data_IF_013534493459
#
_entry.id   IF_013534493459
#
_cell.length_a   1.000
_cell.length_b   1.000
_cell.length_c   1.000
_cell.angle_alpha   90.00
_cell.angle_beta   90.00
_cell.angle_gamma   90.00
#
_symmetry.space_group_name_H-M   'P 1'
#
loop_
_entity.id
_entity.type
_entity.pdbx_description
1 polymer ?
#
# COMPACT_ATOMS: atom_id res chain seq x y z
N UNK A 1 -70.73 -26.16 12.26
CA UNK A 1 -70.97 -25.23 12.72
C UNK A 1 -70.79 -25.31 14.03
N UNK A 2 -69.97 -23.90 14.86
CA UNK A 2 -69.28 -24.01 15.97
C UNK A 2 -68.40 -25.05 16.82
N UNK A 3 -67.24 -24.54 16.83
CA UNK A 3 -66.81 -23.88 17.31
C UNK A 3 -64.95 -24.30 17.16
N UNK A 4 -64.68 -22.94 16.58
CA UNK A 4 -63.38 -22.04 16.89
C UNK A 4 -63.04 -22.21 18.31
N UNK A 5 -61.79 -22.56 18.57
CA UNK A 5 -61.19 -22.03 19.53
C UNK A 5 -59.94 -22.93 19.39
N UNK A 6 -58.47 -22.07 18.34
CA UNK A 6 -57.62 -21.05 18.90
C UNK A 6 -56.25 -22.09 19.26
N UNK A 7 -55.25 -22.45 18.06
CA UNK A 7 -54.35 -23.16 18.08
C UNK A 7 -54.26 -22.92 16.32
N UNK A 8 -53.74 -22.49 15.51
CA UNK A 8 -52.18 -21.40 15.54
C UNK A 8 -52.13 -20.67 14.90
N UNK A 9 -52.48 -19.63 15.29
CA UNK A 9 -51.74 -18.13 14.60
C UNK A 9 -50.58 -18.41 14.29
N UNK A 10 -49.55 -18.20 13.15
CA UNK A 10 -48.05 -17.98 13.12
C UNK A 10 -47.14 -19.21 12.46
N UNK A 11 -47.47 -19.68 11.61
CA UNK A 11 -46.93 -19.79 10.66
C UNK A 11 -47.04 -20.06 8.92
N UNK A 12 -47.60 -18.24 8.39
CA UNK A 12 -47.83 -18.16 7.09
C UNK A 12 -46.45 -17.31 7.00
N UNK A 13 -45.04 -17.84 6.95
CA UNK A 13 -43.70 -17.19 6.84
C UNK A 13 -42.63 -18.39 6.38
N UNK A 14 -42.90 -19.01 5.26
CA UNK A 14 -42.43 -19.79 4.28
C UNK A 14 -41.68 -19.13 3.21
N UNK A 15 -41.38 -18.20 3.21
CA UNK A 15 -40.80 -17.86 1.74
C UNK A 15 -39.88 -16.19 1.82
N UNK A 16 -39.28 -15.79 3.09
CA UNK A 16 -38.28 -14.99 2.73
C UNK A 16 -37.11 -14.87 3.86
N UNK A 17 -36.67 -16.24 3.82
CA UNK A 17 -35.03 -15.98 4.13
C UNK A 17 -34.48 -14.45 3.47
N UNK A 18 -34.08 -13.41 3.89
CA UNK A 18 -33.04 -12.48 3.26
C UNK A 18 -32.13 -13.67 2.98
N UNK A 19 -31.28 -13.64 1.50
CA UNK A 19 -30.48 -14.22 1.22
C UNK A 19 -29.42 -13.25 1.85
N UNK A 20 -28.99 -13.75 3.10
CA UNK A 20 -28.14 -13.83 3.90
C UNK A 20 -26.42 -12.99 2.57
N UNK A 21 -26.60 -12.22 2.15
CA UNK A 21 -25.95 -11.80 1.83
C UNK A 21 -24.47 -11.91 2.09
N UNK A 22 -23.54 -12.70 0.85
CA UNK A 22 -22.30 -12.99 1.94
C UNK A 22 -21.61 -11.82 1.43
N UNK A 23 -22.11 -10.56 1.46
CA UNK A 23 -21.01 -8.93 0.72
C UNK A 23 -20.18 -8.60 2.32
N UNK A 24 -20.87 -8.63 3.07
CA UNK A 24 -20.52 -7.59 4.37
C UNK A 24 -19.33 -8.15 4.78
N UNK A 25 -19.05 -9.55 4.54
CA UNK A 25 -17.89 -9.85 5.03
C UNK A 25 -16.61 -10.04 3.96
N UNK A 26 -16.81 -9.68 2.41
CA UNK A 26 -16.41 -9.17 1.41
C UNK A 26 -15.51 -8.14 1.50
N UNK A 27 -16.61 -7.34 1.76
CA UNK A 27 -16.34 -5.32 2.00
C UNK A 27 -15.42 -5.40 3.29
N UNK A 28 -15.85 -5.68 4.65
CA UNK A 28 -15.28 -6.04 5.47
C UNK A 28 -13.63 -6.44 5.74
N UNK A 29 -13.48 -7.42 4.90
CA UNK A 29 -11.83 -7.92 3.98
C UNK A 29 -11.62 -6.95 3.46
N UNK A 30 -11.92 -6.41 2.21
CA UNK A 30 -11.56 -5.27 0.96
C UNK A 30 -10.92 -4.21 2.28
N UNK A 31 -11.95 -3.37 2.96
CA UNK A 31 -11.46 -2.53 3.69
C UNK A 31 -10.26 -2.65 4.88
N UNK A 32 -10.18 -3.72 5.74
CA UNK A 32 -9.18 -4.07 5.98
C UNK A 32 -7.83 -4.48 5.30
N UNK A 33 -7.70 -4.99 4.27
CA UNK A 33 -6.69 -5.12 3.53
C UNK A 33 -5.95 -3.23 3.10
N UNK A 34 -7.05 -2.48 2.79
CA UNK A 34 -7.27 -0.99 2.05
C UNK A 34 -6.68 -0.33 3.11
N UNK A 35 -6.82 -0.44 4.73
CA UNK A 35 -6.47 0.40 5.58
C UNK A 35 -5.11 0.07 6.13
N UNK A 36 -4.58 -1.67 5.76
CA UNK A 36 -2.75 -2.39 6.06
C UNK A 36 -2.46 -1.55 5.41
N UNK A 37 -3.04 -1.32 3.67
CA UNK A 37 -2.03 -0.71 2.74
C UNK A 37 -1.51 0.83 3.41
N UNK A 38 -2.50 1.68 3.41
CA UNK A 38 -2.19 3.03 4.16
C UNK A 38 -1.50 3.15 5.48
N UNK A 39 -1.43 2.02 6.35
CA UNK A 39 -0.70 2.16 7.48
C UNK A 39 0.63 1.89 7.37
N UNK A 40 1.01 0.95 5.98
CA UNK A 40 2.30 0.62 5.35
C UNK A 40 3.06 1.86 4.34
N UNK A 41 2.05 2.25 4.16
CA UNK A 41 2.42 3.50 3.25
C UNK A 41 2.49 4.75 4.35
N UNK A 42 2.24 5.04 4.97
CA UNK A 42 2.55 5.73 6.31
C UNK A 42 3.52 5.53 7.39
N UNK A 43 3.68 4.38 7.63
CA UNK A 43 5.11 4.11 8.01
C UNK A 43 6.45 3.94 7.34
N UNK A 44 6.03 4.01 6.02
CA UNK A 44 7.12 4.12 4.64
C UNK A 44 7.74 5.56 5.08
N UNK A 45 6.32 6.28 5.13
CA UNK A 45 6.70 7.81 4.78
C UNK A 45 7.33 8.57 6.07
N UNK A 46 7.00 7.72 7.02
CA UNK A 46 7.31 7.93 8.89
C UNK A 46 8.93 8.13 8.80
N UNK A 47 9.66 6.83 7.87
CA UNK A 47 10.97 6.88 7.86
C UNK A 47 11.69 8.53 7.27
N UNK A 48 11.05 8.92 6.73
CA UNK A 48 11.79 10.41 5.72
C UNK A 48 12.31 11.43 6.86
N UNK A 49 11.84 11.37 8.19
CA UNK A 49 12.87 12.13 9.33
C UNK A 49 14.15 11.48 9.35
N UNK A 50 14.52 10.24 9.50
CA UNK A 50 15.72 9.56 9.74
C UNK A 50 16.63 9.65 8.63
N UNK A 51 15.53 9.66 7.13
CA UNK A 51 16.32 9.84 5.90
C UNK A 51 16.50 11.53 5.83
N UNK A 52 16.15 12.30 6.22
CA UNK A 52 16.30 13.61 6.04
C UNK A 52 17.18 14.09 7.00
N UNK A 53 17.14 13.73 7.89
CA UNK A 53 18.08 13.80 9.32
C UNK A 53 19.98 13.33 8.82
N UNK A 54 19.85 11.95 8.29
CA UNK A 54 21.55 11.52 7.96
C UNK A 54 21.59 12.21 6.67
N UNK A 55 21.11 12.75 5.50
CA UNK A 55 21.13 13.61 4.47
C UNK A 55 21.68 15.31 5.30
N UNK A 56 20.55 15.52 5.94
CA UNK A 56 21.09 16.94 6.05
C UNK A 56 22.79 17.05 6.94
N UNK A 57 22.57 16.36 8.12
CA UNK A 57 23.93 15.90 8.76
C UNK A 57 25.12 15.66 7.71
N UNK A 58 24.95 15.27 6.45
CA UNK A 58 26.12 14.66 6.30
C UNK A 58 26.18 15.36 4.72
N UNK A 59 25.58 16.78 4.50
CA UNK A 59 25.11 17.49 3.37
C UNK A 59 25.15 16.88 1.84
N UNK A 60 24.22 15.64 2.15
CA UNK A 60 23.69 15.08 0.62
C UNK A 60 22.38 15.95 0.43
N UNK A 61 22.16 15.94 -1.21
CA UNK A 61 21.07 16.54 -1.86
C UNK A 61 19.95 15.47 -1.68
N UNK A 62 18.43 16.00 -1.60
CA UNK A 62 17.49 15.16 -1.08
C UNK A 62 17.02 14.53 -2.15
N UNK A 63 17.47 15.14 -3.55
CA UNK A 63 17.02 14.32 -4.65
C UNK A 63 18.47 13.63 -4.93
N UNK A 64 18.18 12.29 -5.52
CA UNK A 64 19.36 11.01 -5.62
C UNK A 64 18.69 10.82 -6.88
N UNK A 65 18.83 10.92 -7.97
CA UNK A 65 18.44 10.50 -9.74
C UNK A 65 18.93 9.21 -9.45
N UNK A 66 20.14 8.59 -9.08
CA UNK A 66 20.72 7.10 -9.09
C UNK A 66 20.21 5.79 -8.36
N UNK A 67 19.57 6.50 -6.82
CA UNK A 67 19.58 6.03 -6.27
C UNK A 67 17.47 5.76 -6.67
N UNK A 68 17.09 7.10 -6.96
CA UNK A 68 15.72 6.70 -7.43
C UNK A 68 15.14 5.77 -8.47
N UNK A 69 16.43 5.75 -9.28
CA UNK A 69 16.22 4.43 -10.48
C UNK A 69 16.29 2.99 -9.75
N UNK A 70 17.18 3.13 -9.06
CA UNK A 70 17.33 1.73 -7.99
C UNK A 70 15.83 1.24 -7.40
N UNK A 71 15.54 2.46 -6.29
CA UNK A 71 14.05 1.71 -6.08
C UNK A 71 13.18 1.77 -7.09
N UNK A 72 13.38 2.29 -8.47
CA UNK A 72 12.24 1.56 -9.16
C UNK A 72 12.06 0.65 -10.25
N UNK A 73 13.84 0.22 -10.50
CA UNK A 73 14.19 -0.75 -10.78
C UNK A 73 13.92 -1.93 -9.79
N UNK A 74 14.14 -1.74 -8.97
CA UNK A 74 13.86 -3.37 -7.81
C UNK A 74 12.16 -2.97 -7.13
N UNK A 75 11.53 -2.27 -7.53
CA UNK A 75 9.66 -2.01 -7.68
C UNK A 75 9.41 -2.32 -8.79
N UNK A 76 9.73 -2.21 -9.62
CA UNK A 76 9.45 -3.20 -11.23
C UNK A 76 9.49 -4.97 -11.17
N UNK A 77 10.50 -5.14 -10.62
CA UNK A 77 11.39 -6.08 -10.70
C UNK A 77 10.42 -7.03 -9.56
N UNK A 78 10.27 -6.53 -8.06
CA UNK A 78 9.22 -7.04 -6.93
C UNK A 78 7.94 -7.30 -7.33
N UNK A 79 7.29 -6.35 -8.49
CA UNK A 79 6.08 -6.20 -8.74
C UNK A 79 5.48 -7.55 -10.03
N UNK A 80 6.63 -8.14 -10.37
CA UNK A 80 6.34 -9.16 -11.63
C UNK A 80 5.95 -10.26 -10.49
N UNK A 81 6.27 -10.67 -9.42
CA UNK A 81 6.28 -12.07 -8.13
C UNK A 81 4.60 -11.60 -8.27
N UNK A 82 3.69 -10.47 -8.07
CA UNK A 82 2.75 -10.11 -7.52
C UNK A 82 1.38 -9.51 -8.18
N UNK A 83 2.07 -10.16 -9.58
CA UNK A 83 1.21 -9.56 -11.02
C UNK A 83 1.04 -8.15 -10.80
N UNK A 84 1.96 -7.24 -10.62
CA UNK A 84 1.70 -6.02 -11.18
C UNK A 84 2.41 -5.49 -12.71
N UNK A 85 2.20 -4.95 -13.02
CA UNK A 85 3.01 -4.96 -14.20
C UNK A 85 4.31 -3.90 -13.52
N UNK A 86 5.37 -3.86 -15.06
CA UNK A 86 6.61 -3.33 -14.13
C UNK A 86 6.36 -1.17 -14.46
N UNK A 87 5.36 -0.80 -15.12
CA UNK A 87 5.31 0.45 -15.36
C UNK A 87 4.12 0.79 -14.20
N UNK A 88 3.08 0.09 -14.33
CA UNK A 88 2.52 0.54 -12.59
C UNK A 88 2.83 0.30 -11.71
N UNK A 89 3.59 -0.51 -11.37
CA UNK A 89 4.76 -0.17 -10.14
C UNK A 89 5.84 0.61 -9.96
N UNK A 90 6.24 1.25 -11.22
CA UNK A 90 7.59 2.19 -11.32
C UNK A 90 6.53 3.53 -10.78
N UNK A 91 4.94 3.68 -11.34
CA UNK A 91 4.49 5.40 -11.27
C UNK A 91 4.14 5.16 -10.16
N UNK A 92 3.49 4.17 -9.45
CA UNK A 92 3.47 3.74 -7.68
C UNK A 92 4.04 4.63 -7.10
N UNK A 93 5.39 3.83 -7.33
CA UNK A 93 7.19 4.30 -6.34
C UNK A 93 7.43 5.62 -6.75
N UNK A 94 7.41 6.08 -8.13
CA UNK A 94 7.51 7.57 -8.19
C UNK A 94 6.41 8.26 -7.54
N UNK A 95 5.84 8.31 -7.57
CA UNK A 95 4.49 9.19 -6.41
C UNK A 95 5.21 8.89 -5.09
N UNK A 96 5.63 7.82 -4.47
CA UNK A 96 5.66 8.02 -3.12
C UNK A 96 7.33 8.27 -2.97
N UNK A 97 7.81 8.24 -4.19
CA UNK A 97 9.11 8.65 -4.09
C UNK A 97 9.27 10.80 -4.01
N UNK A 98 8.08 11.28 -4.84
CA UNK A 98 8.05 12.58 -4.50
C UNK A 98 7.07 13.09 -3.60
N UNK A 99 6.66 12.45 -2.39
CA UNK A 99 6.20 12.58 -1.36
C UNK A 99 7.01 12.81 -0.18
N UNK A 100 7.66 11.56 -0.52
CA UNK A 100 9.10 11.59 0.64
C UNK A 100 10.05 12.37 0.41
N UNK A 101 10.13 13.30 -0.73
CA UNK A 101 11.16 14.41 -1.05
C UNK A 101 10.28 15.15 -0.45
N UNK A 102 9.14 15.61 -0.41
CA UNK A 102 8.54 16.97 0.11
C UNK A 102 8.54 16.37 1.85
N UNK A 103 8.92 15.59 2.53
CA UNK A 103 8.52 15.47 3.83
C UNK A 103 9.89 15.76 4.37
N UNK A 104 10.70 15.45 3.13
CA UNK A 104 12.45 15.66 3.71
C UNK A 104 12.60 17.35 3.65
N UNK A 105 12.01 18.14 2.24
CA UNK A 105 12.24 19.24 2.43
C UNK A 105 12.02 19.96 3.47
N UNK A 106 10.73 19.47 4.13
CA UNK A 106 10.10 20.24 5.35
C UNK A 106 10.97 19.88 6.71
N UNK A 107 11.84 18.83 7.03
CA UNK A 107 12.91 18.63 7.54
C UNK A 107 13.82 19.50 7.66
N UNK A 108 14.78 19.97 6.23
CA UNK A 108 15.40 20.49 5.89
C UNK A 108 15.12 21.96 6.40
N UNK A 109 13.97 22.47 5.78
CA UNK A 109 13.61 23.68 6.80
C UNK A 109 13.43 23.84 7.89
N UNK A 110 12.79 22.93 8.91
CA UNK A 110 12.74 23.44 10.44
C UNK A 110 14.10 23.44 10.96
N UNK A 111 15.38 22.62 10.39
CA UNK A 111 17.01 22.59 11.15
C UNK A 111 17.74 23.42 10.31
N UNK A 112 17.54 23.93 9.41
CA UNK A 112 17.42 25.47 8.69
C UNK A 112 17.33 26.51 9.52
N UNK A 113 15.92 26.47 10.31
CA UNK A 113 15.42 27.65 11.26
C UNK A 113 15.26 27.54 12.59
N UNK A 114 16.32 26.74 12.60
CA UNK A 114 16.89 26.65 14.21
C UNK A 114 16.53 25.47 15.06
N UNK A 115 15.44 24.46 14.74
CA UNK A 115 15.03 23.60 15.17
C UNK A 115 15.86 22.51 16.12
N UNK A 116 15.25 22.16 17.17
CA UNK A 116 16.55 20.92 17.93
C UNK A 116 16.64 20.03 16.93
N UNK A 117 18.34 19.84 16.72
CA UNK A 117 18.34 18.36 15.20
C UNK A 117 18.52 17.46 16.43
N UNK A 118 18.43 16.13 15.65
CA UNK A 118 18.34 14.78 16.29
C UNK A 118 19.55 14.05 16.99
N UNK A 119 19.92 13.75 18.05
CA UNK A 119 21.57 13.41 18.31
C UNK A 119 21.72 12.35 18.18
N UNK A 120 21.11 11.08 17.73
CA UNK A 120 21.17 10.11 17.06
C UNK A 120 20.47 10.29 15.53
N UNK A 121 21.24 9.77 14.61
CA UNK A 121 20.92 9.49 13.37
C UNK A 121 21.26 8.42 12.55
N UNK A 122 20.56 7.27 12.28
CA UNK A 122 20.63 5.95 12.07
C UNK A 122 21.53 6.52 10.49
N UNK A 123 22.11 4.91 10.40
CA UNK A 123 23.10 4.45 9.29
C UNK A 123 21.82 4.67 8.12
N UNK A 124 21.76 5.69 6.94
CA UNK A 124 21.20 5.46 5.59
C UNK A 124 21.24 4.17 4.89
N UNK A 125 22.25 3.92 4.93
CA UNK A 125 22.58 2.22 3.99
C UNK A 125 22.72 1.01 4.88
N UNK A 126 22.74 1.12 6.02
CA UNK A 126 22.53 -0.12 6.76
C UNK A 126 21.36 -0.52 7.73
N UNK A 127 20.61 0.31 7.99
CA UNK A 127 19.51 0.68 8.71
C UNK A 127 17.96 1.45 8.37
N UNK A 128 18.04 2.52 7.44
CA UNK A 128 16.98 2.86 7.21
C UNK A 128 16.55 2.30 5.55
N UNK A 129 17.64 2.47 4.79
CA UNK A 129 17.24 1.75 3.27
C UNK A 129 16.60 0.25 3.49
N UNK A 130 17.36 -0.56 4.25
CA UNK A 130 16.45 -1.88 4.44
C UNK A 130 15.07 -1.98 5.18
N UNK A 131 14.85 -1.39 5.63
CA UNK A 131 13.85 -0.86 6.58
C UNK A 131 12.50 -0.46 5.02
N UNK A 132 12.85 0.81 4.61
CA UNK A 132 12.15 0.96 3.26
C UNK A 132 11.98 0.15 1.75
N UNK A 133 12.82 -0.69 1.87
CA UNK A 133 13.25 -1.80 1.19
C UNK A 133 11.92 -3.15 1.39
N UNK A 134 11.69 -3.07 2.81
CA UNK A 134 10.59 -4.38 3.42
C UNK A 134 9.41 -3.76 3.32
N UNK A 135 8.88 -2.47 3.55
CA UNK A 135 7.96 -1.63 3.37
C UNK A 135 7.21 -1.75 1.85
N UNK A 136 8.54 -1.63 1.43
CA UNK A 136 8.23 -1.39 -0.35
C UNK A 136 7.71 -2.75 -0.66
N UNK A 137 8.27 -3.78 -0.46
CA UNK A 137 7.43 -5.02 -0.67
C UNK A 137 6.63 -5.57 -0.14
N UNK A 138 6.10 -5.39 1.25
CA UNK A 138 5.13 -5.31 1.94
C UNK A 138 3.80 -4.95 1.32
N UNK A 139 4.16 -3.57 0.90
CA UNK A 139 2.61 -2.54 0.34
C UNK A 139 2.56 -3.10 -1.26
N UNK A 140 3.39 -3.92 -2.27
CA UNK A 140 2.99 -4.57 -3.60
C UNK A 140 2.32 -5.19 -3.10
N UNK A 141 2.90 -6.43 -2.10
CA UNK A 141 2.27 -8.15 -1.68
C UNK A 141 0.72 -7.66 -1.48
N UNK A 142 0.07 -5.91 -0.22
CA UNK A 142 -0.64 -5.69 -0.01
C UNK A 142 -1.89 -5.14 -1.16
N UNK A 143 -1.38 -4.78 -2.06
CA UNK A 143 -2.18 -4.41 -3.01
C UNK A 143 -2.79 -5.67 -4.17
N UNK A 144 -1.65 -6.24 -4.12
CA UNK A 144 -2.40 -7.90 -5.15
C UNK A 144 -2.94 -8.80 -4.47
N UNK A 145 -2.90 -8.44 -2.85
CA UNK A 145 -3.74 -8.85 -1.97
C UNK A 145 -5.34 -8.70 -2.26
N UNK A 146 -5.73 -7.25 -1.81
CA UNK A 146 -6.69 -6.33 -2.08
C UNK A 146 -7.34 -6.86 -3.52
N UNK A 147 -6.33 -6.41 -4.20
CA UNK A 147 -6.89 -6.47 -6.12
C UNK A 147 -6.62 -7.89 -6.82
N UNK A 148 -6.66 -8.89 -6.77
CA UNK A 148 -6.32 -9.92 -6.92
C UNK A 148 -6.84 -10.22 -8.51
N UNK A 149 -5.51 -10.22 -9.21
CA UNK A 149 -5.75 -11.09 -10.44
C UNK A 149 -6.14 -12.20 -10.81
N UNK A 150 -7.28 -12.64 -10.57
CA UNK A 150 -7.33 -14.23 -11.08
C UNK A 150 -6.90 -15.29 -12.14
N UNK A 151 -6.52 -13.97 -12.92
CA UNK A 151 -6.47 -14.70 -14.04
C UNK A 151 -5.03 -14.19 -15.18
N UNK A 152 -3.73 -14.81 -14.76
CA UNK A 152 -2.95 -14.57 -15.40
C UNK A 152 -2.28 -15.20 -16.50
N UNK A 153 -3.30 -15.96 -17.30
CA UNK A 153 -3.63 -16.32 -18.82
C UNK A 153 -3.59 -14.98 -19.65
N UNK A 154 -5.10 -14.88 -18.80
CA UNK A 154 -5.66 -13.26 -19.47
C UNK A 154 -4.57 -12.05 -19.81
N UNK A 155 -3.94 -11.52 -18.53
CA UNK A 155 -2.84 -10.70 -18.55
C UNK A 155 -1.72 -11.47 -19.77
N UNK A 156 -1.42 -12.35 -19.40
CA UNK A 156 -0.31 -12.81 -20.26
C UNK A 156 -0.34 -12.96 -22.22
N UNK A 157 -1.90 -13.24 -22.37
CA UNK A 157 -2.31 -13.29 -23.54
C UNK A 157 -3.26 -11.96 -23.67
N UNK A 158 -3.50 -10.93 -23.33
CA UNK A 158 -3.09 -9.40 -23.37
C UNK A 158 -2.34 -9.08 -24.03
N UNK A 159 -0.77 -9.01 -22.90
CA UNK A 159 0.36 -8.57 -23.67
C UNK A 159 1.03 -9.07 -24.62
N UNK A 160 0.63 -10.44 -24.91
CA UNK A 160 1.01 -11.09 -26.15
C UNK A 160 0.11 -10.25 -27.34
N UNK A 161 -1.31 -10.05 -27.25
CA UNK A 161 -2.12 -9.44 -28.63
C UNK A 161 -1.93 -7.84 -28.92
N UNK A 162 -1.09 -7.50 -28.03
CA UNK A 162 -0.99 -5.58 -28.20
C UNK A 162 0.65 -5.33 -28.52
N UNK A 163 1.24 -6.27 -27.75
CA UNK A 163 3.11 -6.40 -28.79
C UNK A 163 3.01 -7.14 -30.28
N UNK A 164 2.49 -5.97 -30.97
CA UNK A 164 2.80 -6.47 -32.56
C UNK A 164 4.66 -6.34 -32.74
#
# INVERSE_FOLDING_TARGET
MKKLIATLMLAFLVSALPAVNAAPLHDELRMRKITGLFELIEERLSLMDEVAAYKFRNKLAIEDLDREAVVLDNAARSALRYGFTPESSRFFFAIQIEAAKEIQRYWFQEWSADRPFPADVPSLSEVVRPRLTRLGDAIVENIAATYPIYDRSLASQFVRSVNV
#
